data_IF_148382190676
#
_entry.id   IF_148382190676
#
_cell.length_a   1.000
_cell.length_b   1.000
_cell.length_c   1.000
_cell.angle_alpha   90.00
_cell.angle_beta   90.00
_cell.angle_gamma   90.00
#
_symmetry.space_group_name_H-M   'P 1'
#
loop_
_entity.id
_entity.type
_entity.pdbx_description
1 polymer ?
#
# COMPACT_ATOMS: atom_id res chain seq x y z
N UNK A 1 -4.82 7.21 -1.85
CA UNK A 1 -5.02 6.24 -2.59
C UNK A 1 -6.87 6.44 -3.10
N UNK A 2 -7.09 6.55 -1.57
CA UNK A 2 -8.79 6.57 -1.12
C UNK A 2 -9.54 7.48 -1.88
N UNK A 3 -8.78 8.58 -1.63
CA UNK A 3 -9.08 10.18 -1.82
C UNK A 3 -9.39 10.72 -3.59
N UNK A 4 -8.32 9.83 -4.51
CA UNK A 4 -8.24 10.05 -5.68
C UNK A 4 -7.09 9.03 -6.39
N UNK A 5 -7.53 7.41 -6.30
CA UNK A 5 -7.12 6.90 -6.98
C UNK A 5 -5.69 6.87 -6.50
N UNK A 6 -4.72 5.78 -7.75
CA UNK A 6 -3.16 5.40 -7.34
C UNK A 6 -2.30 6.38 -7.65
N UNK A 7 -2.41 6.89 -8.95
CA UNK A 7 -1.94 8.12 -9.32
C UNK A 7 -1.98 9.51 -8.49
N UNK A 8 -2.96 9.45 -8.06
CA UNK A 8 -2.74 10.90 -6.46
C UNK A 8 -1.89 10.48 -5.06
N UNK A 9 -1.60 9.27 -4.97
CA UNK A 9 -0.85 9.22 -4.04
C UNK A 9 0.98 8.71 -4.73
N UNK A 10 0.44 7.93 -5.42
CA UNK A 10 2.00 7.94 -6.26
C UNK A 10 2.69 9.04 -6.99
N UNK A 11 2.30 9.58 -7.56
CA UNK A 11 2.31 11.05 -7.96
C UNK A 11 2.62 12.05 -6.77
N UNK A 12 2.38 12.18 -6.02
CA UNK A 12 2.65 13.02 -4.81
C UNK A 12 3.63 12.65 -4.20
N UNK A 13 4.53 11.64 -4.32
CA UNK A 13 5.76 10.82 -3.62
C UNK A 13 7.20 11.84 -4.37
N UNK A 14 8.10 11.64 -4.06
CA UNK A 14 8.88 12.05 -4.78
C UNK A 14 9.92 11.63 -6.18
N UNK A 15 10.34 12.20 -6.92
CA UNK A 15 10.98 11.43 -8.26
C UNK A 15 11.18 10.02 -7.88
N UNK A 16 12.47 9.77 -7.25
CA UNK A 16 12.24 8.00 -6.96
C UNK A 16 11.48 7.30 -6.87
N UNK A 17 10.01 7.66 -6.07
CA UNK A 17 9.47 7.06 -5.69
C UNK A 17 8.54 6.93 -6.87
N UNK A 18 8.11 7.34 -7.56
CA UNK A 18 7.05 7.88 -9.09
C UNK A 18 7.93 6.60 -9.77
N UNK A 19 8.95 6.74 -10.43
CA UNK A 19 10.24 5.48 -11.06
C UNK A 19 9.98 4.30 -10.48
N UNK A 20 10.25 4.33 -9.15
CA UNK A 20 10.21 3.19 -8.24
C UNK A 20 8.77 2.42 -8.65
N UNK A 21 7.91 2.60 -8.37
CA UNK A 21 6.63 2.39 -8.39
C UNK A 21 6.13 1.89 -10.01
N UNK A 22 6.49 2.53 -10.83
CA UNK A 22 6.31 2.38 -11.99
C UNK A 22 7.28 1.29 -12.91
N UNK A 23 8.60 1.06 -12.05
CA UNK A 23 9.25 -0.03 -12.74
C UNK A 23 8.80 -1.64 -11.44
N UNK A 24 8.07 -1.27 -10.37
CA UNK A 24 8.53 -2.24 -9.59
C UNK A 24 7.12 -2.98 -9.74
N UNK A 25 5.95 -2.31 -10.07
CA UNK A 25 4.27 -2.57 -9.80
C UNK A 25 4.27 -3.85 -10.71
N UNK A 26 4.70 -3.51 -11.95
CA UNK A 26 4.52 -4.61 -12.96
C UNK A 26 4.98 -6.15 -12.49
N UNK A 27 6.37 -5.88 -11.60
CA UNK A 27 6.78 -7.27 -11.00
C UNK A 27 5.94 -8.00 -10.06
N UNK A 28 5.60 -7.24 -9.46
CA UNK A 28 4.66 -7.64 -8.30
C UNK A 28 3.01 -8.14 -8.64
N UNK A 29 2.72 -7.41 -9.87
CA UNK A 29 1.22 -8.21 -10.77
C UNK A 29 1.75 -9.40 -11.34
N UNK A 30 2.78 -9.55 -12.22
CA UNK A 30 2.99 -10.76 -13.20
C UNK A 30 3.45 -11.98 -12.01
N UNK A 31 4.03 -12.07 -11.08
CA UNK A 31 4.46 -12.48 -9.90
C UNK A 31 3.38 -13.44 -8.91
N UNK A 32 2.50 -12.85 -8.78
CA UNK A 32 1.06 -12.67 -7.73
C UNK A 32 0.20 -13.88 -9.25
N UNK A 33 0.11 -12.84 -10.25
CA UNK A 33 -0.54 -13.70 -11.28
C UNK A 33 -0.07 -14.88 -11.69
N UNK A 34 0.97 -15.35 -12.05
CA UNK A 34 1.48 -16.35 -12.54
C UNK A 34 2.32 -17.73 -11.75
N UNK A 35 2.03 -17.54 -10.57
CA UNK A 35 2.34 -18.01 -9.01
C UNK A 35 1.33 -18.02 -7.80
N UNK A 36 1.74 -17.13 -7.49
CA UNK A 36 0.57 -17.16 -6.38
C UNK A 36 -1.22 -17.87 -6.60
N UNK A 37 -1.73 -16.65 -7.78
CA UNK A 37 -3.26 -16.83 -8.36
C UNK A 37 -3.11 -18.29 -8.93
N UNK A 38 -2.42 -19.06 -9.77
CA UNK A 38 -2.07 -20.21 -10.25
C UNK A 38 -1.72 -21.43 -8.94
N UNK A 39 -0.93 -21.04 -7.81
CA UNK A 39 -1.31 -21.99 -6.37
C UNK A 39 -3.06 -22.22 -6.27
N UNK A 40 -3.16 -20.78 -6.34
CA UNK A 40 -4.63 -21.11 -5.47
C UNK A 40 -5.90 -21.54 -6.52
N UNK A 41 -5.46 -21.60 -8.03
CA UNK A 41 -6.49 -22.56 -9.07
C UNK A 41 -6.17 -23.68 -8.96
N UNK A 42 -5.30 -24.18 -8.66
CA UNK A 42 -4.48 -25.56 -8.54
C UNK A 42 -5.25 -26.14 -6.90
N UNK A 43 -5.34 -25.56 -5.98
CA UNK A 43 -6.17 -26.13 -4.52
C UNK A 43 -4.98 -26.32 -4.47
N UNK A 44 -3.64 -25.61 -3.87
CA UNK A 44 -2.87 -26.28 -3.52
C UNK A 44 -3.22 -26.18 -1.62
N UNK A 45 -2.63 -27.07 -0.85
CA UNK A 45 -2.71 -26.75 0.80
C UNK A 45 -2.10 -25.54 1.13
N UNK A 46 -2.68 -25.54 2.18
CA UNK A 46 -2.71 -24.26 2.61
C UNK A 46 -1.54 -24.32 3.46
N UNK A 47 0.03 -23.71 3.76
CA UNK A 47 1.01 -23.78 4.73
C UNK A 47 0.15 -23.51 6.17
N UNK A 48 0.27 -24.12 6.98
CA UNK A 48 -0.78 -23.81 8.34
C UNK A 48 0.49 -23.46 8.99
N UNK A 49 1.97 -23.40 8.82
CA UNK A 49 2.81 -22.72 9.54
C UNK A 49 3.12 -21.57 9.29
N UNK A 50 3.27 -20.99 8.03
CA UNK A 50 2.38 -19.75 7.54
C UNK A 50 1.96 -19.12 8.57
N UNK A 51 0.80 -19.69 8.12
CA UNK A 51 -0.63 -19.15 9.48
C UNK A 51 -0.26 -18.35 11.05
N UNK A 52 0.63 -19.93 11.77
CA UNK A 52 0.90 -19.77 12.85
C UNK A 52 2.17 -18.11 12.75
N UNK A 53 2.85 -18.23 12.29
CA UNK A 53 3.79 -17.51 12.30
C UNK A 53 3.53 -16.58 12.28
N UNK A 54 2.15 -16.00 11.32
CA UNK A 54 2.01 -14.84 11.04
C UNK A 54 0.97 -14.24 12.16
N UNK A 55 0.50 -15.35 13.30
CA UNK A 55 -0.41 -14.89 14.51
C UNK A 55 0.63 -14.90 15.90
N UNK A 56 1.86 -15.08 15.44
CA UNK A 56 2.63 -15.19 16.56
C UNK A 56 4.02 -14.26 16.39
N UNK A 57 3.53 -13.16 14.86
CA UNK A 57 4.82 -12.73 15.11
C UNK A 57 5.10 -11.54 15.51
N UNK A 58 6.30 -11.68 16.56
CA UNK A 58 6.41 -10.42 17.34
C UNK A 58 6.19 -9.15 16.76
N UNK A 59 6.33 -8.80 15.53
CA UNK A 59 6.26 -7.50 14.75
C UNK A 59 4.66 -6.68 15.79
N UNK A 60 3.80 -7.60 15.82
CA UNK A 60 2.28 -6.95 16.19
C UNK A 60 2.51 -6.23 17.13
N UNK A 61 3.25 -7.04 18.44
CA UNK A 61 3.59 -5.95 19.62
C UNK A 61 4.42 -4.46 19.38
N UNK A 62 5.45 -5.02 18.70
CA UNK A 62 6.73 -3.92 18.08
C UNK A 62 5.36 -2.85 17.17
N UNK A 63 4.34 -3.07 16.72
CA UNK A 63 3.75 -1.91 15.67
C UNK A 63 2.74 -1.30 17.14
N UNK A 64 2.12 -2.40 17.91
CA UNK A 64 1.81 -1.36 18.65
C UNK A 64 2.25 -0.46 19.89
N UNK A 65 3.84 -0.55 20.05
CA UNK A 65 4.36 0.11 20.92
C UNK A 65 4.31 1.19 20.13
N UNK A 66 4.89 1.20 18.50
CA UNK A 66 4.89 2.55 17.59
C UNK A 66 3.69 3.34 17.64
N UNK A 67 2.98 2.58 17.78
CA UNK A 67 1.24 2.84 17.66
C UNK A 67 0.93 4.25 19.20
N UNK A 68 1.49 4.22 19.95
CA UNK A 68 1.42 4.72 20.85
C UNK A 68 2.44 6.39 20.56
N UNK A 69 2.77 6.41 19.65
CA UNK A 69 4.33 7.39 19.43
C UNK A 69 3.17 8.53 18.39
N UNK A 70 1.93 7.90 17.43
CA UNK A 70 1.87 8.60 16.59
C UNK A 70 0.92 9.71 16.99
N UNK A 71 0.95 10.92 16.26
CA UNK A 71 0.11 11.79 16.68
C UNK A 71 -1.83 11.23 16.98
N UNK A 72 -2.23 12.12 17.84
CA UNK A 72 -3.52 11.90 18.05
C UNK A 72 -4.83 11.80 16.93
N UNK A 73 -4.40 12.68 16.10
CA UNK A 73 -4.50 13.61 14.79
C UNK A 73 -4.90 12.53 13.66
N UNK A 74 -6.22 12.25 13.11
CA UNK A 74 -5.51 11.55 11.62
C UNK A 74 -6.00 12.47 10.43
N UNK A 75 -4.78 11.88 9.46
CA UNK A 75 -5.08 12.45 8.33
C UNK A 75 -5.77 13.33 7.38
N UNK A 76 -6.84 14.35 7.19
CA UNK A 76 -7.79 14.29 6.34
C UNK A 76 -6.89 15.30 4.94
N UNK A 77 -7.72 14.35 3.54
CA UNK A 77 -6.96 14.55 2.46
C UNK A 77 -8.43 14.45 1.56
N UNK A 78 -8.85 15.36 1.74
CA UNK A 78 -10.08 15.71 0.17
C UNK A 78 -9.66 15.22 -1.05
N UNK A 79 -10.37 15.31 -1.90
CA UNK A 79 -10.27 15.05 -3.28
C UNK A 79 -9.79 16.39 -4.10
N UNK A 80 -10.17 17.64 -3.43
CA UNK A 80 -9.75 19.26 -3.95
C UNK A 80 -8.95 19.52 -2.85
N UNK A 81 -7.42 18.96 -2.70
CA UNK A 81 -6.86 19.10 -1.68
C UNK A 81 -5.70 20.00 -2.26
N UNK A 82 -5.62 21.14 -1.51
CA UNK A 82 -4.48 22.55 -2.25
C UNK A 82 -2.96 22.03 -1.82
N UNK A 83 -2.75 21.67 -0.62
CA UNK A 83 -1.55 21.10 -0.32
C UNK A 83 -0.70 19.82 -0.92
N UNK A 84 -1.66 19.62 -1.90
CA UNK A 84 -0.51 18.72 -2.75
C UNK A 84 0.37 18.91 -4.01
N UNK A 85 0.70 18.82 -4.68
CA UNK A 85 1.79 19.29 -6.13
C UNK A 85 0.75 20.10 -7.09
N UNK A 86 1.36 21.21 -7.08
CA UNK A 86 0.52 22.15 -8.22
C UNK A 86 -0.38 21.21 -9.27
N UNK A 87 0.67 20.81 -10.25
CA UNK A 87 0.59 19.57 -11.46
C UNK A 87 -0.86 18.82 -11.07
N UNK A 88 -1.12 18.38 -9.39
CA UNK A 88 -1.89 17.62 -8.93
C UNK A 88 -3.28 17.80 -8.50
N UNK A 89 -3.30 19.04 -8.42
CA UNK A 89 -4.80 19.64 -7.97
C UNK A 89 -5.51 20.02 -8.89
N UNK A 90 -6.92 19.71 -8.67
CA UNK A 90 -8.26 20.06 -9.20
C UNK A 90 -8.70 21.24 -8.63
N UNK A 91 -9.18 22.34 -9.47
CA UNK A 91 -9.96 23.45 -9.21
C UNK A 91 -11.44 22.39 -8.83
N UNK A 92 -12.38 22.54 -7.32
CA UNK A 92 -13.37 22.21 -7.48
C UNK A 92 -14.00 23.00 -8.40
N UNK A 93 -15.22 22.24 -9.09
CA UNK A 93 -16.18 22.54 -9.87
C UNK A 93 -17.01 23.54 -9.30
#
# INVERSE_FOLDING_TARGET
>A
MHARGVSFMVDNCSTTARLGSRKWAPRFDYILTQQALVAVDNGYPVNHDLISNFLSDPVHGAVEVCAHLRPTVDISVPADADFVRPELRQSGN
#
